data_IF_540096124772
#
_entry.id   IF_540096124772
#
_cell.length_a   1.000
_cell.length_b   1.000
_cell.length_c   1.000
_cell.angle_alpha   90.00
_cell.angle_beta   90.00
_cell.angle_gamma   90.00
#
_symmetry.space_group_name_H-M   'P 1'
#
loop_
_entity.id
_entity.type
_entity.pdbx_description
1 polymer ?
#
# COMPACT_ATOMS: atom_id res chain seq x y z
N UNK A 1 3.87 18.56 -21.41
CA UNK A 1 2.60 17.89 -20.66
C UNK A 1 3.00 18.53 -18.89
N UNK A 2 2.21 19.21 -18.60
CA UNK A 2 2.16 20.07 -17.15
C UNK A 2 1.67 18.54 -16.36
N UNK A 3 2.47 18.26 -15.26
CA UNK A 3 2.04 16.98 -13.97
C UNK A 3 0.81 18.13 -13.08
N UNK A 4 -0.20 18.11 -13.34
CA UNK A 4 -1.46 18.51 -12.24
C UNK A 4 -1.54 17.45 -11.02
N UNK A 5 -1.01 18.24 -10.15
CA UNK A 5 -1.54 17.38 -8.50
C UNK A 5 -2.59 16.46 -9.18
N UNK A 6 -2.04 15.30 -9.07
CA UNK A 6 -3.14 14.46 -9.54
C UNK A 6 -3.61 13.56 -7.98
N UNK A 7 -4.84 13.74 -7.57
CA UNK A 7 -5.83 13.04 -6.96
C UNK A 7 -6.81 12.21 -8.07
N UNK A 8 -6.51 11.18 -8.20
CA UNK A 8 -6.88 10.64 -9.36
C UNK A 8 -7.22 9.12 -8.92
N UNK A 9 -8.35 9.02 -9.00
CA UNK A 9 -9.13 7.34 -8.61
C UNK A 9 -8.80 6.36 -9.64
N UNK A 10 -7.31 5.91 -9.57
CA UNK A 10 -7.12 5.33 -10.68
C UNK A 10 -8.08 3.60 -10.92
N UNK A 11 -8.93 3.72 -10.29
CA UNK A 11 -9.88 2.07 -10.85
C UNK A 11 -9.95 2.32 -12.67
N UNK A 12 -8.85 1.64 -12.78
CA UNK A 12 -8.34 1.25 -14.58
C UNK A 12 -8.42 -0.61 -14.01
N UNK A 13 -8.93 -1.20 -15.06
CA UNK A 13 -8.81 -2.94 -14.65
C UNK A 13 -7.57 -2.66 -15.72
N UNK A 14 -6.95 -3.71 -15.63
CA UNK A 14 -5.58 -3.86 -16.58
C UNK A 14 -5.93 -5.66 -16.83
N UNK A 15 -5.48 -5.75 -18.15
CA UNK A 15 -5.88 -7.18 -18.56
C UNK A 15 -4.47 -7.67 -18.55
N UNK A 16 -4.30 -8.97 -17.93
CA UNK A 16 -3.22 -9.93 -17.86
C UNK A 16 -3.21 -10.48 -19.06
N UNK A 17 -1.70 -11.25 -19.21
CA UNK A 17 -1.72 -12.40 -20.63
C UNK A 17 -2.40 -12.79 -21.08
N UNK A 18 -3.21 -14.00 -20.20
CA UNK A 18 -4.21 -14.50 -19.93
C UNK A 18 -5.95 -13.89 -21.04
N UNK A 19 -5.95 -12.74 -20.25
CA UNK A 19 -6.67 -11.82 -20.26
C UNK A 19 -7.69 -11.22 -19.03
N UNK A 20 -7.46 -12.53 -18.05
CA UNK A 20 -8.17 -12.28 -16.73
C UNK A 20 -7.56 -10.37 -16.13
N UNK A 21 -8.77 -10.28 -15.97
CA UNK A 21 -8.78 -8.71 -15.24
C UNK A 21 -7.84 -8.70 -13.65
N UNK A 22 -6.19 -7.89 -14.04
CA UNK A 22 -6.46 -7.76 -12.86
C UNK A 22 -6.61 -6.04 -12.28
N UNK A 23 -7.23 -5.83 -10.93
CA UNK A 23 -7.85 -4.59 -10.63
C UNK A 23 -7.23 -4.72 -9.49
N UNK A 24 -5.71 -3.09 -9.31
CA UNK A 24 -5.19 -2.82 -8.52
C UNK A 24 -5.71 -2.31 -7.27
N UNK A 25 -4.96 -3.12 -6.23
CA UNK A 25 -4.95 -2.40 -5.27
C UNK A 25 -4.45 -1.47 -4.59
N UNK A 26 -4.86 -0.19 -4.39
CA UNK A 26 -3.28 0.53 -3.80
C UNK A 26 -4.24 0.83 -2.23
N UNK A 27 -3.31 0.91 -1.57
CA UNK A 27 -4.44 1.42 0.27
C UNK A 27 -3.55 2.75 0.12
N UNK A 28 -5.22 3.20 0.46
CA UNK A 28 -5.58 4.57 0.89
C UNK A 28 -5.03 5.46 1.92
N UNK A 29 -4.97 4.57 2.88
CA UNK A 29 -3.94 4.87 4.28
C UNK A 29 -3.38 3.53 5.04
N UNK A 30 -3.32 3.83 6.30
CA UNK A 30 -2.98 3.18 7.23
C UNK A 30 -4.17 3.94 8.93
N UNK A 31 -4.92 2.28 9.56
CA UNK A 31 -5.56 3.12 10.76
C UNK A 31 -4.39 2.31 11.60
N UNK A 32 -3.86 3.10 12.01
CA UNK A 32 -3.19 3.39 13.36
C UNK A 32 -3.56 2.77 14.38
N UNK A 33 -4.73 3.12 14.67
CA UNK A 33 -5.35 2.24 16.00
C UNK A 33 -4.71 0.97 16.09
N UNK A 34 -4.91 0.02 14.42
CA UNK A 34 -4.98 -1.15 14.77
C UNK A 34 -3.30 -1.76 13.92
N UNK A 35 -2.84 -0.86 13.92
CA UNK A 35 -1.03 -1.23 14.06
C UNK A 35 -1.05 -1.39 14.37
N UNK A 36 -0.03 -2.88 14.85
CA UNK A 36 0.88 -3.37 15.93
C UNK A 36 2.66 -2.88 15.43
N UNK A 37 3.05 -2.51 14.31
CA UNK A 37 4.05 -2.27 14.06
C UNK A 37 5.20 -3.44 13.97
N UNK A 38 4.41 -4.77 13.33
CA UNK A 38 4.68 -5.98 13.25
C UNK A 38 5.87 -6.37 11.79
N UNK A 39 5.83 -4.86 11.63
CA UNK A 39 6.48 -5.30 10.06
C UNK A 39 6.80 -6.43 8.71
N UNK A 40 5.30 -6.80 8.85
CA UNK A 40 5.03 -8.16 7.44
C UNK A 40 4.95 -7.59 5.97
N UNK A 41 4.39 -5.63 6.35
CA UNK A 41 4.13 -5.47 5.38
C UNK A 41 5.27 -4.86 4.39
N UNK A 42 6.19 -4.74 5.07
CA UNK A 42 7.69 -3.76 4.93
C UNK A 42 8.36 -5.33 4.06
N UNK A 43 8.60 -6.27 4.83
CA UNK A 43 9.32 -7.47 4.09
C UNK A 43 8.83 -7.89 2.80
N UNK A 44 7.34 -7.80 2.64
CA UNK A 44 6.45 -8.56 1.59
C UNK A 44 6.15 -7.06 0.67
N UNK A 45 6.65 -6.43 0.30
CA UNK A 45 6.56 -4.95 -0.41
C UNK A 45 7.81 -5.48 -1.37
N UNK A 46 6.88 -5.42 -2.82
CA UNK A 46 8.28 -5.49 -4.00
C UNK A 46 9.16 -4.42 -4.30
N UNK A 47 8.45 -3.17 -4.24
CA UNK A 47 8.65 -2.09 -4.36
C UNK A 47 9.09 -1.08 -2.81
N UNK A 48 9.35 -1.80 -2.14
CA UNK A 48 9.64 -1.20 -1.22
C UNK A 48 9.28 0.35 -0.59
N UNK A 49 7.83 0.40 -0.50
CA UNK A 49 6.99 1.30 -0.73
C UNK A 49 6.58 1.84 0.87
N UNK A 50 7.05 0.48 2.15
CA UNK A 50 6.41 0.65 3.07
C UNK A 50 7.47 0.85 4.13
N UNK A 51 7.37 1.67 5.11
CA UNK A 51 8.75 1.63 6.37
C UNK A 51 8.04 1.83 7.48
N UNK A 52 8.45 1.24 8.95
CA UNK A 52 8.60 1.37 10.22
C UNK A 52 9.10 3.00 10.97
N UNK A 53 8.19 3.40 10.91
CA UNK A 53 8.32 4.80 11.59
C UNK A 53 8.09 5.07 13.16
N UNK A 54 8.32 6.14 13.68
CA UNK A 54 8.06 5.59 15.05
C UNK A 54 7.28 7.15 15.24
N UNK A 55 5.98 6.70 15.70
CA UNK A 55 4.63 7.49 16.04
C UNK A 55 4.67 7.12 17.59
N UNK A 56 4.24 8.52 18.17
CA UNK A 56 3.73 8.28 19.96
C UNK A 56 4.40 7.24 20.77
N UNK A 57 6.24 7.41 20.78
CA UNK A 57 6.86 6.06 21.46
C UNK A 57 6.71 4.79 21.02
N UNK A 58 5.75 4.25 20.01
CA UNK A 58 6.08 2.98 19.08
C UNK A 58 5.77 3.10 17.79
N UNK A 59 6.61 1.99 17.14
CA UNK A 59 6.36 1.95 15.65
C UNK A 59 5.17 1.21 15.06
N UNK A 60 4.90 2.14 13.83
CA UNK A 60 4.21 2.22 13.12
C UNK A 60 4.66 1.56 11.71
N UNK A 61 4.05 1.52 10.76
CA UNK A 61 3.79 1.41 9.59
C UNK A 61 4.01 2.42 8.67
N UNK A 62 4.47 2.79 7.38
CA UNK A 62 3.69 3.89 7.01
C UNK A 62 3.98 3.78 5.64
N UNK A 63 2.97 4.71 4.75
CA UNK A 63 3.80 4.20 3.38
C UNK A 63 4.26 5.73 2.99
N UNK A 64 5.72 5.30 2.24
CA UNK A 64 6.89 6.20 2.12
C UNK A 64 6.79 6.60 0.53
N UNK A 65 6.42 5.84 0.01
CA UNK A 65 6.73 5.80 -1.91
C UNK A 65 5.25 5.61 -2.44
N UNK A 66 4.32 5.87 -1.82
CA UNK A 66 3.15 5.33 -2.76
C UNK A 66 3.58 5.80 -4.23
N UNK A 67 4.16 6.49 -4.86
CA UNK A 67 4.24 6.35 -6.57
C UNK A 67 4.77 5.40 -7.28
N UNK A 68 5.90 4.27 -6.20
CA UNK A 68 6.27 3.37 -6.71
C UNK A 68 5.22 2.13 -6.28
N UNK A 69 4.03 2.29 -5.93
CA UNK A 69 2.86 1.22 -5.77
C UNK A 69 2.63 0.81 -6.73
N UNK A 70 2.16 -0.45 -7.54
CA UNK A 70 2.05 -1.16 -8.20
C UNK A 70 0.68 -2.10 -7.99
N UNK A 71 -0.01 -1.48 -6.69
CA UNK A 71 -1.13 -1.79 -6.06
C UNK A 71 -1.36 -3.74 -6.73
N UNK A 72 -0.49 -3.98 -5.90
CA UNK A 72 -0.88 -5.94 -5.81
C UNK A 72 -1.17 -6.16 -4.66
N UNK A 73 -1.42 -5.48 -3.53
CA UNK A 73 -2.06 -5.41 -2.50
C UNK A 73 -1.52 -6.51 -1.55
N UNK A 74 -0.40 -6.72 -1.26
CA UNK A 74 0.19 -7.47 -0.31
C UNK A 74 -0.19 -7.10 0.78
N UNK A 75 0.47 -5.97 0.92
CA UNK A 75 0.26 -4.38 2.47
C UNK A 75 -1.08 -5.39 3.80
N UNK A 76 -2.07 -5.79 2.54
CA UNK A 76 -3.62 -5.64 2.80
C UNK A 76 -3.80 -7.41 3.13
N UNK A 77 -3.20 -7.84 2.58
CA UNK A 77 -3.36 -9.79 2.69
C UNK A 77 -2.58 -10.27 3.88
N UNK A 78 -1.03 -9.14 3.74
CA UNK A 78 -0.29 -10.23 4.86
C UNK A 78 -0.52 -9.27 6.10
N UNK A 79 -1.29 -8.33 6.19
CA UNK A 79 -1.86 -7.42 7.83
C UNK A 79 -2.47 -8.18 8.73
N UNK A 80 -1.75 -8.88 9.65
CA UNK A 80 -3.02 -9.43 10.66
C UNK A 80 -3.82 -9.09 11.25
N UNK A 81 -3.76 -7.26 11.39
CA UNK A 81 -4.93 -6.34 11.64
C UNK A 81 -5.50 -6.18 11.33
N UNK A 82 -5.81 -6.15 9.86
CA UNK A 82 -6.21 -5.54 8.87
C UNK A 82 -6.06 -4.13 9.18
N UNK A 83 -5.06 -3.28 9.12
CA UNK A 83 -5.16 -2.14 9.27
C UNK A 83 -4.68 -1.28 8.42
N UNK A 84 -4.43 -1.68 7.16
CA UNK A 84 -4.86 -0.78 5.86
C UNK A 84 -6.12 -0.77 4.91
N UNK A 85 -6.11 0.58 4.90
CA UNK A 85 -7.40 0.75 4.04
C UNK A 85 -7.38 0.70 2.75
#
# INVERSE_FOLDING_TARGET
MKLTNGNSSKNQVILTQDGSPFIPQYPSGINYAKCTGCGECVEICPQNCIELIELNDRKVASITKIELCIGDGFCKIVCPEDAFL
#
